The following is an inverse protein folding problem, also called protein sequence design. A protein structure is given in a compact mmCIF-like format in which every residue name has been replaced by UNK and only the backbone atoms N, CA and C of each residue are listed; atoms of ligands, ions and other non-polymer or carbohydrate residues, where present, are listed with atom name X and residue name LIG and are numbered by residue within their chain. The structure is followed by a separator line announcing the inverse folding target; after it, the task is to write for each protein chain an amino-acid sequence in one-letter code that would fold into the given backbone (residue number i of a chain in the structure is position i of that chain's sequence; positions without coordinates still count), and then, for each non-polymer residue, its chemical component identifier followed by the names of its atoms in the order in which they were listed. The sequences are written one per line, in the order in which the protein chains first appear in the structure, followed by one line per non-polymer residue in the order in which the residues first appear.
data_IF_468855438344
#
_entry.id   IF_468855438344
#
_cell.length_a   1.000
_cell.length_b   1.000
_cell.length_c   1.000
_cell.angle_alpha   90.00
_cell.angle_beta   90.00
_cell.angle_gamma   90.00
#
_symmetry.space_group_name_H-M   'P 1'
#
loop_
_entity.id
_entity.type
_entity.pdbx_description
1 polymer ?
#
# COMPACT_ATOMS: atom_id res chain seq x y z
N UNK A 1 5.72 -8.62 0.24
CA UNK A 1 5.41 -7.08 1.38
C UNK A 1 5.30 -7.54 3.01
N UNK A 2 6.90 -8.37 3.45
CA UNK A 2 6.86 -8.48 4.67
C UNK A 2 6.03 -8.31 5.45
N UNK A 3 6.29 -7.44 6.70
CA UNK A 3 4.94 -6.96 7.37
C UNK A 3 4.18 -6.92 7.42
N UNK A 4 3.45 -6.48 5.85
CA UNK A 4 2.38 -5.82 5.72
C UNK A 4 1.45 -7.26 4.89
N UNK A 5 2.42 -8.39 5.49
CA UNK A 5 2.13 -9.51 4.19
C UNK A 5 0.65 -10.20 4.48
N UNK A 6 0.92 -10.69 5.88
CA UNK A 6 -0.28 -10.90 6.48
C UNK A 6 -1.76 -10.34 6.60
N UNK A 7 -1.65 -8.82 6.60
CA UNK A 7 -2.57 -7.78 6.48
C UNK A 7 -3.33 -8.10 4.67
N UNK A 8 -2.23 -7.96 3.85
CA UNK A 8 -2.24 -8.37 2.43
C UNK A 8 -3.46 -9.74 2.25
N UNK A 9 -3.40 -10.57 2.78
CA UNK A 9 -3.36 -12.23 2.62
C UNK A 9 -4.65 -11.94 3.62
N UNK A 10 -5.56 -11.23 4.00
CA UNK A 10 -6.41 -10.82 5.35
C UNK A 10 -7.03 -9.84 4.18
N UNK A 11 -6.81 -8.94 3.47
CA UNK A 11 -7.11 -7.86 2.50
C UNK A 11 -8.07 -8.86 1.44
N UNK A 12 -7.46 -9.73 1.25
CA UNK A 12 -7.30 -10.84 -0.14
C UNK A 12 -8.63 -11.96 0.39
N UNK A 13 -8.60 -11.99 1.76
CA UNK A 13 -9.72 -12.90 2.21
C UNK A 13 -11.08 -12.22 2.31
N UNK A 14 -11.15 -10.67 2.58
CA UNK A 14 -12.06 -10.05 2.88
C UNK A 14 -12.72 -9.60 0.89
N UNK A 15 -11.53 -9.39 0.37
CA UNK A 15 -12.14 -8.63 -1.21
C UNK A 15 -13.02 -10.33 -1.26
N UNK A 16 -12.14 -11.40 -1.17
CA UNK A 16 -13.24 -12.41 -2.11
C UNK A 16 -14.21 -12.71 -1.46
N UNK A 17 -14.25 -12.87 -0.10
CA UNK A 17 -15.54 -13.30 0.65
C UNK A 17 -16.37 -12.44 2.08
N UNK A 18 -16.18 -10.98 1.33
CA UNK A 18 -16.45 -10.25 2.26
C UNK A 18 -18.38 -10.86 2.36
N UNK A 19 -19.27 -11.31 1.97
CA UNK A 19 -20.33 -11.58 1.99
C UNK A 19 -20.67 -12.59 2.27
N UNK A 20 -19.55 -13.71 3.24
CA UNK A 20 -19.82 -14.97 4.00
C UNK A 20 -19.10 -14.68 5.41
N UNK A 21 -18.52 -13.97 5.59
CA UNK A 21 -17.76 -13.41 6.76
C UNK A 21 -18.40 -13.56 7.68
N UNK A 22 -19.17 -12.78 8.05
CA UNK A 22 -20.08 -12.26 8.60
C UNK A 22 -20.47 -13.72 9.66
N UNK A 23 -19.92 -13.65 11.38
CA UNK A 23 -20.38 -14.69 12.20
C UNK A 23 -19.14 -15.52 12.29
N UNK A 24 -18.19 -15.69 10.83
CA UNK A 24 -16.99 -16.30 11.47
C UNK A 24 -15.90 -16.06 11.94
N UNK A 25 -15.10 -16.90 12.37
CA UNK A 25 -14.16 -16.67 13.43
C UNK A 25 -12.32 -16.79 12.33
N UNK A 26 -11.70 -16.09 11.79
CA UNK A 26 -10.68 -16.20 11.18
C UNK A 26 -9.17 -15.92 12.15
N UNK A 27 -8.63 -17.22 11.84
CA UNK A 27 -6.98 -17.00 12.66
C UNK A 27 -6.06 -16.80 11.64
N UNK A 28 -5.18 -15.76 12.20
CA UNK A 28 -4.21 -14.88 11.76
C UNK A 28 -2.83 -15.40 12.53
N UNK A 29 -1.93 -15.76 11.62
CA UNK A 29 -0.49 -16.25 12.20
C UNK A 29 0.78 -15.59 11.66
N UNK A 30 0.72 -14.82 12.69
CA UNK A 30 1.94 -13.70 12.57
C UNK A 30 3.71 -14.37 12.39
N UNK A 31 4.52 -14.09 12.01
CA UNK A 31 6.16 -14.03 11.83
C UNK A 31 6.99 -13.71 11.48
N UNK A 32 8.21 -13.58 12.20
CA UNK A 32 9.25 -12.91 11.82
C UNK A 32 10.38 -13.36 12.48
N UNK A 33 11.22 -13.69 11.48
CA UNK A 33 12.95 -14.05 11.52
C UNK A 33 13.34 -13.81 13.22
N UNK A 34 14.36 -14.68 13.77
CA UNK A 34 14.81 -14.11 14.81
C UNK A 34 14.58 -15.18 16.31
N UNK A 35 13.22 -15.32 16.67
CA UNK A 35 12.20 -15.04 15.99
C UNK A 35 11.13 -14.37 17.29
N UNK A 36 10.26 -14.21 16.34
CA UNK A 36 8.91 -13.16 17.45
C UNK A 36 7.64 -13.93 16.77
N UNK A 37 6.40 -14.84 16.70
CA UNK A 37 5.80 -14.97 16.50
C UNK A 37 4.26 -14.87 17.14
N UNK A 38 3.14 -14.70 16.67
CA UNK A 38 2.15 -14.62 17.26
C UNK A 38 1.22 -15.15 16.42
N UNK A 39 0.25 -16.45 17.34
CA UNK A 39 -1.45 -16.42 16.61
C UNK A 39 -2.55 -15.87 17.43
N UNK A 40 -3.40 -15.19 16.66
CA UNK A 40 -4.55 -14.74 17.33
C UNK A 40 -5.53 -14.93 16.09
N UNK A 41 -7.14 -14.32 16.61
CA UNK A 41 -8.38 -14.66 16.43
C UNK A 41 -8.87 -13.21 16.34
N UNK A 42 -10.28 -13.29 14.86
CA UNK A 42 -10.49 -12.25 14.92
C UNK A 42 -11.92 -13.22 14.33
N UNK A 43 -13.37 -12.39 15.18
CA UNK A 43 -14.67 -12.48 15.08
C UNK A 43 -15.04 -11.68 13.86
N UNK A 44 -15.81 -12.15 13.28
CA UNK A 44 -16.04 -11.29 11.98
C UNK A 44 -17.45 -10.37 12.24
N UNK A 45 -18.22 -9.59 12.67
CA UNK A 45 -19.47 -9.35 12.17
C UNK A 45 -19.28 -8.44 11.21
N UNK A 46 -21.00 -8.45 10.66
CA UNK A 46 -21.21 -7.58 9.68
C UNK A 46 -21.57 -5.90 10.78
N UNK A 47 -20.92 -4.74 9.66
CA UNK A 47 -20.75 -3.59 10.28
C UNK A 47 -21.74 -2.96 9.49
N UNK A 48 -22.39 -1.60 10.18
CA UNK A 48 -22.53 -0.71 9.08
C UNK A 48 -21.99 0.70 8.67
N UNK A 49 -22.54 0.94 7.02
CA UNK A 49 -21.74 1.93 6.26
C UNK A 49 -21.22 3.06 7.46
N UNK A 50 -19.89 3.17 7.44
CA UNK A 50 -19.41 3.02 6.44
C UNK A 50 -17.94 1.70 6.90
N UNK A 51 -18.25 1.19 8.13
CA UNK A 51 -17.70 0.26 8.34
C UNK A 51 -17.64 -1.70 8.54
N UNK A 52 -18.91 -1.77 7.11
CA UNK A 52 -19.65 -2.66 6.81
C UNK A 52 -18.42 -3.53 5.71
N UNK A 53 -18.28 -4.94 6.35
CA UNK A 53 -17.67 -6.04 4.73
C UNK A 53 -17.46 -5.45 3.85
N UNK A 54 -18.67 -5.50 3.63
CA UNK A 54 -18.79 -5.12 1.54
C UNK A 54 -18.21 -3.92 1.27
N UNK A 55 -18.38 -2.65 2.02
CA UNK A 55 -17.70 -1.46 1.65
C UNK A 55 -16.17 -1.50 2.05
N UNK A 56 -15.65 -2.26 3.05
CA UNK A 56 -14.21 -2.17 3.15
C UNK A 56 -13.86 -2.72 1.54
N UNK A 57 -14.37 -3.77 1.36
CA UNK A 57 -13.94 -4.60 0.32
C UNK A 57 -14.01 -3.33 -1.07
N UNK A 58 -15.18 -3.19 -1.15
CA UNK A 58 -15.67 -1.86 -2.19
C UNK A 58 -14.44 -0.58 -2.04
N UNK A 59 -14.01 -0.03 -1.04
CA UNK A 59 -13.16 1.07 -1.09
C UNK A 59 -11.24 0.19 -1.14
N UNK A 60 -10.98 -0.86 -0.79
CA UNK A 60 -10.13 -1.59 -1.15
C UNK A 60 -9.33 -1.23 -2.51
N UNK A 61 -10.88 -2.31 -3.50
CA UNK A 61 -10.73 -2.04 -5.18
C UNK A 61 -9.65 -2.89 -5.04
N UNK A 62 -9.23 -3.57 -4.89
CA UNK A 62 -8.17 -5.05 -4.88
C UNK A 62 -8.07 -5.42 -6.08
N UNK A 63 -9.24 -5.88 -6.68
CA UNK A 63 -9.17 -6.01 -8.45
C UNK A 63 -9.11 -5.34 -9.33
N UNK A 64 -9.49 -3.64 -9.21
CA UNK A 64 -8.99 -2.71 -9.94
C UNK A 64 -7.31 -2.13 -9.67
N UNK A 65 -7.31 -2.11 -8.59
CA UNK A 65 -5.51 -2.01 -8.30
C UNK A 65 -4.54 -3.09 -9.06
N UNK A 66 -5.52 -4.25 -9.11
CA UNK A 66 -4.55 -5.39 -9.63
C UNK A 66 -4.48 -5.25 -11.48
N UNK A 67 -5.36 -4.97 -12.34
CA UNK A 67 -5.65 -4.62 -13.40
C UNK A 67 -4.92 -3.34 -13.82
N UNK A 68 -5.02 -2.41 -12.64
CA UNK A 68 -3.99 -1.47 -13.56
C UNK A 68 -2.45 -0.93 -12.99
N UNK A 69 -1.96 -2.47 -12.94
CA UNK A 69 -0.69 -2.60 -13.07
C UNK A 69 0.50 -2.52 -14.42
N UNK A 70 1.14 -2.16 -14.01
CA UNK A 70 2.26 -2.05 -15.53
C UNK A 70 3.33 -3.03 -15.29
N UNK A 71 3.44 -3.89 -16.12
CA UNK A 71 4.35 -4.61 -16.53
C UNK A 71 5.87 -4.53 -17.38
N UNK A 72 7.03 -5.09 -16.58
CA UNK A 72 8.07 -4.68 -17.03
C UNK A 72 8.65 -6.10 -18.07
N UNK A 73 9.36 -6.02 -18.98
CA UNK A 73 9.99 -7.01 -19.10
C UNK A 73 11.47 -6.86 -18.11
N UNK A 74 12.13 -8.73 -17.91
CA UNK A 74 13.07 -8.88 -16.51
C UNK A 74 14.23 -8.08 -16.50
N UNK A 75 14.74 -7.53 -17.96
CA UNK A 75 16.20 -6.49 -18.35
C UNK A 75 15.67 -5.49 -17.49
N UNK A 76 14.75 -4.83 -17.82
CA UNK A 76 14.14 -3.48 -17.26
C UNK A 76 13.88 -3.62 -15.56
N UNK A 77 13.63 -4.75 -15.09
CA UNK A 77 13.49 -5.03 -13.65
C UNK A 77 15.02 -4.81 -13.23
N UNK A 78 15.88 -6.08 -13.54
CA UNK A 78 17.12 -5.83 -13.06
C UNK A 78 17.53 -4.08 -13.27
N UNK A 79 17.89 -3.56 -14.29
CA UNK A 79 18.59 -2.49 -14.15
C UNK A 79 17.54 -1.87 -12.99
N UNK A 80 16.35 -1.49 -12.60
CA UNK A 80 15.84 -1.22 -11.98
C UNK A 80 15.96 -1.44 -10.16
N UNK A 81 16.37 -2.51 -10.41
CA UNK A 81 16.96 -3.02 -8.85
C UNK A 81 18.18 -2.88 -8.70
N UNK A 82 19.35 -2.85 -10.07
CA UNK A 82 20.33 -2.47 -9.75
C UNK A 82 20.39 -1.23 -9.14
N UNK A 83 19.94 -0.18 -9.72
CA UNK A 83 19.50 1.38 -9.62
C UNK A 83 19.05 1.53 -8.16
N UNK A 84 18.27 0.83 -7.93
CA UNK A 84 17.76 0.81 -6.33
C UNK A 84 19.23 0.25 -5.30
N UNK A 85 20.10 -0.63 -5.55
CA UNK A 85 21.04 -0.77 -4.79
C UNK A 85 22.08 0.59 -4.18
N UNK A 86 22.26 1.02 -5.51
CA UNK A 86 23.19 2.31 -5.44
C UNK A 86 22.39 3.55 -5.06
N UNK A 87 20.85 3.64 -4.78
CA UNK A 87 20.29 4.68 -4.28
C UNK A 87 20.32 4.01 -2.28
N UNK A 88 20.34 3.17 -2.28
CA UNK A 88 20.29 2.59 -0.82
C UNK A 88 21.15 3.13 0.12
N UNK A 89 21.24 3.61 1.18
CA UNK A 89 22.04 4.50 1.87
C UNK A 89 23.15 5.62 1.25
N UNK A 90 22.68 6.29 0.36
CA UNK A 90 23.01 6.98 -0.57
C UNK A 90 22.26 8.49 -0.22
N UNK A 91 22.89 9.35 -0.35
CA UNK A 91 22.97 11.26 -0.56
C UNK A 91 23.18 12.03 -1.83
N UNK A 92 22.48 13.14 -1.34
CA UNK A 92 22.90 14.28 -2.81
C UNK A 92 22.66 13.65 -3.91
N UNK A 93 21.49 13.48 -3.97
CA UNK A 93 20.53 12.60 -5.59
C UNK A 93 19.21 13.13 -5.76
N UNK A 94 19.06 13.57 -7.00
CA UNK A 94 17.61 13.64 -7.39
C UNK A 94 17.36 12.05 -7.96
N UNK A 95 15.89 11.95 -8.07
CA UNK A 95 15.22 11.08 -9.11
C UNK A 95 15.19 11.12 -10.16
N UNK A 96 14.37 10.26 -11.00
CA UNK A 96 13.95 10.99 -12.38
C UNK A 96 13.03 11.42 -12.44
N UNK A 97 12.07 11.76 -11.43
CA UNK A 97 11.01 12.57 -11.30
C UNK A 97 9.68 11.88 -12.39
N UNK A 98 9.84 10.80 -12.91
CA UNK A 98 8.62 9.95 -13.98
C UNK A 98 7.95 9.61 -12.75
N UNK A 99 6.63 10.04 -12.96
CA UNK A 99 5.62 9.81 -11.81
C UNK A 99 4.29 9.19 -13.54
N UNK A 100 4.77 9.21 -14.84
CA UNK A 100 4.01 8.83 -15.95
C UNK A 100 2.89 7.87 -15.35
N UNK A 101 3.84 6.26 -15.17
CA UNK A 101 3.36 5.10 -14.84
C UNK A 101 2.69 5.19 -13.01
N UNK A 102 2.60 6.37 -12.23
CA UNK A 102 1.53 6.23 -10.63
C UNK A 102 0.24 6.55 -11.05
N UNK A 103 -0.61 6.26 -10.05
CA UNK A 103 -1.68 6.78 -10.18
C UNK A 103 -2.09 7.64 -9.65
N UNK A 104 -3.16 8.79 -9.92
CA UNK A 104 -3.20 10.21 -9.43
C UNK A 104 -3.09 10.04 -7.94
N UNK A 105 -2.37 11.14 -7.35
CA UNK A 105 -2.42 11.15 -5.78
C UNK A 105 -1.54 10.23 -5.36
N UNK A 106 -0.78 9.74 -5.98
CA UNK A 106 0.91 9.10 -5.51
C UNK A 106 1.67 9.41 -5.21
N UNK A 107 1.90 9.46 -3.77
CA UNK A 107 3.35 10.36 -3.47
C UNK A 107 4.82 9.32 -4.11
N UNK A 108 5.41 10.18 -4.14
CA UNK A 108 7.02 9.60 -4.87
C UNK A 108 8.35 10.51 -4.04
N UNK A 109 8.91 9.99 -4.02
CA UNK A 109 10.66 10.55 -3.57
C UNK A 109 10.90 11.59 -4.58
N UNK A 110 11.40 12.95 -4.38
CA UNK A 110 11.85 14.09 -5.35
C UNK A 110 13.66 13.61 -5.22
N UNK A 111 13.75 13.82 -4.38
CA UNK A 111 15.49 14.18 -3.86
C UNK A 111 15.62 13.08 -2.36
N UNK A 112 16.92 13.56 -2.04
CA UNK A 112 18.01 13.20 -0.96
C UNK A 112 18.93 14.16 -0.81
N UNK A 113 19.02 14.69 -0.33
CA UNK A 113 19.91 16.35 -0.03
C UNK A 113 21.24 15.29 0.78
N UNK A 114 21.98 16.10 0.95
CA UNK A 114 23.42 16.12 1.31
C UNK A 114 23.24 15.86 2.81
N UNK A 115 22.50 15.91 3.78
CA UNK A 115 22.06 15.49 4.79
C UNK A 115 21.36 14.45 5.13
N UNK A 116 20.95 13.66 4.07
CA UNK A 116 19.84 12.32 4.25
C UNK A 116 18.63 12.99 4.11
N UNK A 117 17.99 14.25 4.29
CA UNK A 117 16.75 14.54 4.28
C UNK A 117 15.89 13.90 2.73
N UNK A 118 14.94 13.38 2.77
CA UNK A 118 14.29 13.15 1.99
C UNK A 118 13.06 13.88 1.58
N UNK A 119 12.95 14.17 0.15
CA UNK A 119 12.05 15.39 -0.57
C UNK A 119 10.71 14.18 -0.52
N UNK A 120 9.53 14.67 -1.09
CA UNK A 120 8.30 14.19 -1.48
C UNK A 120 7.52 14.90 -2.18
N UNK A 121 6.96 14.81 -3.61
CA UNK A 121 5.79 15.09 -3.98
C UNK A 121 4.44 14.08 -4.12
N UNK A 122 3.47 15.06 -4.40
CA UNK A 122 2.39 13.85 -4.92
C UNK A 122 1.97 14.47 -6.09
N UNK A 123 1.80 13.19 -7.15
CA UNK A 123 0.90 13.31 -8.52
C UNK A 123 0.05 14.21 -8.20
N UNK A 124 -0.32 15.19 -8.99
CA UNK A 124 -1.87 15.79 -9.38
C UNK A 124 -2.47 14.61 -9.94
N UNK A 125 -3.77 14.96 -9.20
CA UNK A 125 -5.08 14.13 -9.85
C UNK A 125 -6.21 15.35 -10.28
N UNK A 126 -7.11 15.05 -10.59
CA UNK A 126 -8.34 15.35 -10.88
C UNK A 126 -9.06 15.26 -9.43
N UNK A 127 -8.87 16.17 -8.95
CA UNK A 127 -9.91 15.76 -7.67
C UNK A 127 -11.33 15.98 -7.91
N UNK A 128 -12.15 14.54 -7.65
CA UNK A 128 -13.02 14.00 -7.70
C UNK A 128 -13.44 13.73 -6.31
N UNK A 129 -13.70 15.28 -5.65
CA UNK A 129 -13.73 15.19 -3.96
C UNK A 129 -14.46 13.96 -3.59
N UNK A 130 -13.38 12.99 -2.80
CA UNK A 130 -14.05 11.82 -1.29
C UNK A 130 -14.25 13.04 -0.37
N UNK A 131 -15.37 13.79 -0.03
CA UNK A 131 -15.91 14.19 1.16
C UNK A 131 -15.12 13.39 2.35
N UNK A 132 -13.92 14.08 2.54
CA UNK A 132 -13.19 13.60 4.15
C UNK A 132 -12.52 14.54 4.82
N UNK A 133 -12.62 15.60 5.52
CA UNK A 133 -12.24 16.21 5.94
C UNK A 133 -11.44 16.85 5.82
N UNK A 134 -10.56 18.05 6.01
CA UNK A 134 -9.55 18.22 6.10
C UNK A 134 -8.92 17.77 7.32
N UNK A 135 -7.71 17.27 6.95
CA UNK A 135 -6.59 16.85 7.66
C UNK A 135 -5.70 17.67 7.90
N UNK A 136 -5.46 18.91 9.10
CA UNK A 136 -4.57 19.40 9.19
C UNK A 136 -3.68 18.79 9.79
N UNK A 137 -2.58 18.31 9.28
CA UNK A 137 -0.87 17.76 9.57
C UNK A 137 -0.59 18.96 10.80
N UNK A 138 -1.27 19.23 11.78
CA UNK A 138 -0.20 19.96 12.82
C UNK A 138 1.10 19.54 13.49
N UNK A 139 2.13 19.85 13.11
CA UNK A 139 3.36 20.73 13.52
C UNK A 139 4.15 21.44 13.27
#
# INVERSE_FOLDING_TARGET
MYTASLYAAFASLIHNKNSELAGKRVILFSYGSGLTATMFSLRFHEGQHPFSLSNIASVMNVAGKLKSRHEFPPEKFVETMKLMEHRYGAKDFVTSKDCSLLSPGTYYLTEVDSMYRRFYAKKDGDFAACDNGSVANGH
#
